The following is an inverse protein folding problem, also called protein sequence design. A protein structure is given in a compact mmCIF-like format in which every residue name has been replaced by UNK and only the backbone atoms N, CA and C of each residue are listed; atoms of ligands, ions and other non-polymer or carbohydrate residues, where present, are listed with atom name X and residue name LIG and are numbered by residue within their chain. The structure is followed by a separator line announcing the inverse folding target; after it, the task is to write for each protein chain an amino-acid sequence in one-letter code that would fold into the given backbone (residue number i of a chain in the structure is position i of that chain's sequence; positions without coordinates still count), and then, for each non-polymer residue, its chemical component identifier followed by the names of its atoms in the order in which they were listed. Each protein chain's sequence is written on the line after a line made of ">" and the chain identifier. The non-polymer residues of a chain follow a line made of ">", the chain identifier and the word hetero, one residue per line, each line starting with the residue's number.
data_IF_565744634372
#
_entry.id   IF_565744634372
#
_cell.length_a   1.000
_cell.length_b   1.000
_cell.length_c   1.000
_cell.angle_alpha   90.00
_cell.angle_beta   90.00
_cell.angle_gamma   90.00
#
_symmetry.space_group_name_H-M   'P 1'
#
loop_
_entity.id
_entity.type
_entity.pdbx_description
1 polymer ?
#
# COMPACT_ATOMS: atom_id res chain seq x y z
N UNK A 1 17.23 6.54 7.33
CA UNK A 1 16.85 6.50 5.59
C UNK A 1 15.76 5.65 5.26
N UNK A 2 14.90 6.43 6.03
CA UNK A 2 13.07 6.26 5.32
C UNK A 2 12.44 6.18 4.15
N UNK A 3 12.39 5.12 3.45
CA UNK A 3 12.59 5.77 2.16
C UNK A 3 10.46 5.70 1.57
N UNK A 4 10.12 5.93 2.61
CA UNK A 4 8.51 6.04 2.56
C UNK A 4 8.43 7.47 3.71
N UNK A 5 7.22 8.11 2.78
CA UNK A 5 7.07 9.22 3.77
C UNK A 5 5.89 8.91 5.07
N UNK A 6 6.69 9.60 5.78
CA UNK A 6 6.10 8.58 7.38
C UNK A 6 4.12 9.65 7.38
N UNK A 7 4.23 11.19 6.71
CA UNK A 7 2.93 11.73 6.77
C UNK A 7 1.94 10.96 5.66
N UNK A 8 2.62 10.06 4.68
CA UNK A 8 1.36 9.75 3.63
C UNK A 8 1.18 8.40 4.34
N UNK A 9 2.34 7.38 5.51
CA UNK A 9 1.58 6.38 6.46
C UNK A 9 0.67 6.91 6.55
N UNK A 10 0.42 8.29 7.73
CA UNK A 10 -0.47 8.35 8.72
C UNK A 10 -1.93 8.58 7.89
N UNK A 11 -1.81 9.40 6.85
CA UNK A 11 -3.04 9.86 5.72
C UNK A 11 -3.61 8.62 5.38
N UNK A 12 -2.68 7.32 4.85
CA UNK A 12 -3.53 6.13 4.55
C UNK A 12 -4.42 5.56 5.84
N UNK A 13 -3.77 5.43 7.31
CA UNK A 13 -4.27 4.70 8.22
C UNK A 13 -5.87 5.80 8.62
N UNK A 14 -5.57 6.95 8.27
CA UNK A 14 -6.64 7.92 8.58
C UNK A 14 -7.40 7.43 7.38
N UNK A 15 -7.56 7.49 6.25
CA UNK A 15 -8.40 6.73 5.46
C UNK A 15 -8.86 5.28 5.76
N UNK A 16 -8.22 4.41 6.23
CA UNK A 16 -8.82 3.60 6.76
C UNK A 16 -9.83 3.18 7.95
N UNK A 17 -9.85 4.74 8.45
CA UNK A 17 -10.55 4.82 9.60
C UNK A 17 -11.99 5.44 9.11
N UNK A 18 -11.47 6.30 8.34
CA UNK A 18 -12.61 7.27 7.74
C UNK A 18 -13.77 6.28 6.86
N UNK A 19 -12.88 5.06 6.47
CA UNK A 19 -13.70 4.48 5.79
C UNK A 19 -14.51 3.63 6.80
N UNK A 20 -14.11 3.27 7.43
CA UNK A 20 -14.65 2.18 8.83
C UNK A 20 -13.97 0.75 7.97
N UNK A 21 -13.19 0.84 7.23
CA UNK A 21 -12.34 -0.39 6.77
C UNK A 21 -11.41 -0.89 7.52
N UNK A 22 -10.92 -2.14 7.65
CA UNK A 22 -9.98 -2.64 8.82
C UNK A 22 -9.01 -2.91 7.50
N UNK A 23 -7.55 -2.75 8.10
CA UNK A 23 -6.71 -3.04 6.78
C UNK A 23 -6.54 -4.40 6.21
N UNK A 24 -7.28 -5.65 6.94
CA UNK A 24 -7.16 -6.68 6.62
C UNK A 24 -8.41 -7.76 5.60
N UNK A 25 -9.38 -6.33 5.83
CA UNK A 25 -10.58 -6.44 4.96
C UNK A 25 -9.82 -5.80 3.80
N UNK A 26 -9.63 -4.73 3.85
CA UNK A 26 -9.26 -3.87 2.32
C UNK A 26 -8.03 -4.98 1.59
N UNK A 27 -6.63 -5.39 2.51
CA UNK A 27 -6.46 -6.78 1.70
C UNK A 27 -6.83 -7.47 1.02
N UNK A 28 -7.86 -8.26 1.95
CA UNK A 28 -8.61 -9.37 1.34
C UNK A 28 -9.26 -9.06 0.26
N UNK A 29 -10.16 -7.70 -0.06
CA UNK A 29 -10.49 -7.49 -0.84
C UNK A 29 -10.31 -6.80 -1.97
N UNK A 30 -8.86 -6.64 -2.03
CA UNK A 30 -8.14 -6.14 -2.88
C UNK A 30 -7.34 -7.35 -3.52
N UNK A 31 -7.31 -8.61 -3.14
CA UNK A 31 -6.51 -9.46 -3.06
C UNK A 31 -4.58 -9.48 -2.75
N UNK A 32 -5.03 -8.71 -1.92
CA UNK A 32 -3.55 -8.14 -1.06
C UNK A 32 -2.63 -9.26 -0.42
N UNK A 33 -1.96 -10.13 0.48
CA UNK A 33 -1.34 -10.10 1.54
C UNK A 33 -1.55 -9.10 2.86
N UNK A 34 -1.91 -9.17 3.68
CA UNK A 34 -2.10 -8.27 4.76
C UNK A 34 -0.49 -7.89 5.46
N UNK A 35 0.45 -8.99 5.44
CA UNK A 35 1.67 -8.47 5.76
C UNK A 35 2.13 -7.74 5.02
N UNK A 36 1.90 -7.94 3.58
CA UNK A 36 2.99 -7.01 2.70
C UNK A 36 1.98 -5.57 2.95
N UNK A 37 0.86 -5.47 3.07
CA UNK A 37 0.05 -4.04 3.53
C UNK A 37 0.82 -3.30 4.75
N UNK A 38 0.66 -4.28 5.30
CA UNK A 38 1.64 -3.87 6.76
C UNK A 38 2.81 -3.42 6.35
N UNK A 39 3.56 -4.37 5.75
CA UNK A 39 5.24 -3.66 5.87
C UNK A 39 5.43 -2.28 5.04
N UNK A 40 4.37 -1.97 4.00
CA UNK A 40 4.04 -0.68 3.23
C UNK A 40 4.10 0.20 4.40
N UNK A 41 2.68 0.28 5.19
CA UNK A 41 2.34 0.83 6.44
C UNK A 41 3.45 0.90 7.49
N UNK A 42 4.61 0.33 7.62
CA UNK A 42 5.47 0.24 8.41
C UNK A 42 6.66 1.40 8.01
N UNK A 43 6.75 1.59 6.97
CA UNK A 43 7.81 2.07 6.02
C UNK A 43 9.19 1.87 5.66
N UNK A 44 8.80 0.36 5.84
CA UNK A 44 10.22 -1.07 5.67
C UNK A 44 10.19 -1.26 4.35
N UNK A 45 9.04 -1.39 3.35
CA UNK A 45 9.42 -1.83 2.05
C UNK A 45 9.45 -0.82 0.86
N UNK A 46 10.49 -1.05 0.28
CA UNK A 46 10.61 0.32 -1.07
C UNK A 46 9.85 -0.04 -1.94
N UNK A 47 8.70 -0.64 -1.91
CA UNK A 47 7.53 -0.74 -2.97
C UNK A 47 7.81 -0.64 -4.44
N UNK A 48 8.98 -0.82 -5.11
CA UNK A 48 9.34 -0.67 -5.87
C UNK A 48 9.11 -1.38 -7.38
N UNK A 49 8.31 -2.38 -6.86
CA UNK A 49 7.62 -3.52 -8.10
C UNK A 49 6.71 -4.53 -7.79
N UNK A 50 6.01 -4.99 -8.32
CA UNK A 50 5.14 -6.21 -8.07
C UNK A 50 3.53 -5.65 -7.12
N UNK A 51 3.28 -6.69 -6.36
CA UNK A 51 2.09 -6.50 -5.18
C UNK A 51 2.37 -5.08 -4.57
N UNK A 52 4.09 -5.08 -4.09
CA UNK A 52 4.27 -4.24 -3.00
C UNK A 52 3.59 -2.43 -4.08
N UNK A 53 4.48 -2.41 -5.07
CA UNK A 53 3.69 -1.26 -5.96
C UNK A 53 2.71 -0.85 -5.78
N UNK A 54 1.84 -1.92 -6.36
CA UNK A 54 0.42 -1.55 -6.49
C UNK A 54 -0.50 -1.54 -5.23
N UNK A 55 0.04 -2.19 -4.04
CA UNK A 55 -0.74 -1.64 -2.80
C UNK A 55 0.22 -0.39 -2.41
N UNK A 56 1.01 0.01 -2.29
CA UNK A 56 1.80 1.54 -2.30
C UNK A 56 0.77 2.52 -3.05
N UNK A 57 0.71 2.51 -4.78
CA UNK A 57 -0.62 2.77 -5.21
C UNK A 57 -1.92 3.11 -4.68
N UNK A 58 -2.21 2.36 -4.37
CA UNK A 58 -4.05 1.95 -4.11
C UNK A 58 -3.82 2.72 -2.59
N UNK A 59 -3.02 3.05 -2.19
CA UNK A 59 -2.94 3.67 -0.92
C UNK A 59 -2.57 4.72 -0.56
N UNK A 60 -2.71 5.80 -2.10
CA UNK A 60 -1.97 6.81 -2.32
C UNK A 60 -0.74 7.33 -1.92
N UNK A 61 0.35 6.26 -1.25
CA UNK A 61 1.76 6.97 -0.55
C UNK A 61 2.25 6.82 -1.75
N UNK A 62 2.25 6.03 -2.82
CA UNK A 62 3.43 6.59 -4.51
C UNK A 62 2.38 6.77 -5.38
N UNK A 63 2.99 7.57 -6.30
CA UNK A 63 2.59 7.74 -7.64
C UNK A 63 2.37 6.49 -8.90
N UNK A 64 1.51 6.40 -9.38
CA UNK A 64 1.43 5.14 -10.84
C UNK A 64 2.63 5.68 -10.87
N UNK A 65 3.65 4.64 -11.19
CA UNK A 65 4.68 4.10 -12.23
C UNK A 65 4.12 3.27 -13.20
N UNK A 66 3.71 3.40 -14.21
CA UNK A 66 3.33 2.87 -15.11
C UNK A 66 4.73 1.56 -15.73
N UNK A 67 4.29 0.47 -15.69
CA UNK A 67 5.60 -0.81 -14.78
C UNK A 67 5.10 -1.84 -14.22
N UNK A 68 3.94 -2.52 -14.80
CA UNK A 68 3.99 -3.91 -14.94
C UNK A 68 2.36 -4.11 -15.43
N UNK A 69 2.31 -4.29 -16.74
CA UNK A 69 1.63 -5.31 -17.59
C UNK A 69 2.43 -6.41 -17.77
N UNK A 70 1.53 -7.40 -17.04
CA UNK A 70 1.73 -9.15 -17.61
C UNK A 70 1.05 -9.50 -16.96
N UNK A 71 -0.55 -9.62 -17.83
CA UNK A 71 -0.47 -10.85 -18.99
C UNK A 71 0.04 -12.17 -17.93
N UNK A 72 -1.16 -13.31 -17.44
CA UNK A 72 -2.36 -13.84 -18.50
C UNK A 72 -3.34 -14.12 -17.78
#
# INVERSE_FOLDING_TARGET
>A
MYQLDPALVRRAREDFILRGESVADWARSNGFNLQMVYRILSGKSKAMRGQSHHIAVKLGIKPISEGSKREE
#
